data_IF_632954033902
#
_entry.id   IF_632954033902
#
_cell.length_a   1.000
_cell.length_b   1.000
_cell.length_c   1.000
_cell.angle_alpha   90.00
_cell.angle_beta   90.00
_cell.angle_gamma   90.00
#
_symmetry.space_group_name_H-M   'P 1'
#
loop_
_entity.id
_entity.type
_entity.pdbx_description
1 polymer ?
#
# COMPACT_ATOMS: atom_id res chain seq x y z
N UNK A 1 12.92 19.95 2.00
CA UNK A 1 12.71 19.19 3.22
C UNK A 1 12.83 17.66 3.64
N UNK A 2 13.45 17.18 4.71
CA UNK A 2 13.64 15.91 4.15
C UNK A 2 12.79 15.07 4.86
N UNK A 3 12.20 14.22 3.51
CA UNK A 3 11.13 13.45 3.59
C UNK A 3 11.89 12.16 4.14
N UNK A 4 11.90 12.14 5.46
CA UNK A 4 12.06 11.01 6.56
C UNK A 4 11.11 10.15 6.04
N UNK A 5 11.54 8.55 5.78
CA UNK A 5 10.58 7.89 6.36
C UNK A 5 9.99 7.70 7.93
N UNK A 6 8.82 8.42 7.95
CA UNK A 6 8.47 8.40 9.55
C UNK A 6 7.69 7.10 9.51
N UNK A 7 8.75 5.88 9.56
CA UNK A 7 7.64 4.77 10.45
C UNK A 7 6.95 5.02 11.71
N UNK A 8 5.39 5.46 11.30
CA UNK A 8 4.92 5.57 12.82
C UNK A 8 4.50 4.50 13.41
N UNK A 9 5.23 4.67 14.67
CA UNK A 9 5.17 3.96 15.46
C UNK A 9 4.19 4.04 16.42
N UNK A 10 3.50 2.58 17.09
CA UNK A 10 2.12 2.67 17.94
C UNK A 10 2.10 3.67 19.13
N UNK A 11 3.30 3.95 19.18
CA UNK A 11 3.11 5.00 20.71
C UNK A 11 3.21 6.24 20.36
N UNK A 12 3.55 6.58 18.92
CA UNK A 12 2.66 7.75 17.98
C UNK A 12 1.19 7.75 18.00
N UNK A 13 0.67 6.80 17.13
CA UNK A 13 -0.52 6.48 17.09
C UNK A 13 -1.16 7.22 18.37
N UNK A 14 -0.91 6.29 19.57
CA UNK A 14 -1.67 6.47 21.13
C UNK A 14 -1.63 7.68 21.36
N UNK A 15 -0.48 8.58 21.10
CA UNK A 15 -0.37 9.82 21.47
C UNK A 15 -0.95 10.80 20.94
N UNK A 16 -1.18 10.68 19.42
CA UNK A 16 -2.28 11.37 18.51
C UNK A 16 -3.70 11.34 18.77
N UNK A 17 -4.44 10.12 19.41
CA UNK A 17 -5.62 9.66 19.95
C UNK A 17 -5.68 10.40 20.73
N UNK A 18 -5.02 10.99 22.16
CA UNK A 18 -4.38 11.15 23.52
C UNK A 18 -4.75 12.99 23.74
N UNK A 19 -3.97 13.37 22.25
CA UNK A 19 -4.57 14.86 21.87
C UNK A 19 -5.63 14.88 21.28
N UNK A 20 -6.14 14.38 20.25
CA UNK A 20 -7.72 14.88 19.84
C UNK A 20 -8.51 14.46 20.96
N UNK A 21 -8.50 13.33 21.71
CA UNK A 21 -9.59 13.19 22.91
C UNK A 21 -9.25 14.51 24.30
N UNK A 22 -8.03 15.27 23.89
CA UNK A 22 -8.01 16.22 25.48
C UNK A 22 -8.84 17.66 24.45
N UNK A 23 -8.94 18.22 23.52
CA UNK A 23 -8.35 19.30 22.65
C UNK A 23 -9.92 19.98 23.06
N UNK A 24 -11.25 18.85 22.46
CA UNK A 24 -12.57 19.15 23.33
C UNK A 24 -13.42 19.99 21.96
N UNK A 25 -12.93 20.45 21.09
CA UNK A 25 -13.41 21.34 19.92
C UNK A 25 -13.06 20.52 18.60
N UNK A 26 -13.47 19.10 18.97
CA UNK A 26 -13.74 18.51 17.45
C UNK A 26 -14.25 18.12 16.62
N UNK A 27 -13.58 18.90 15.08
CA UNK A 27 -14.63 18.64 14.31
C UNK A 27 -15.46 17.36 13.33
N UNK A 28 -16.00 17.23 12.55
CA UNK A 28 -16.17 15.31 11.94
C UNK A 28 -14.92 15.07 11.74
N UNK A 29 -13.96 16.03 11.32
CA UNK A 29 -12.92 16.05 10.50
C UNK A 29 -12.11 14.65 11.36
N UNK A 30 -11.91 16.03 12.75
CA UNK A 30 -11.19 14.69 14.13
C UNK A 30 -11.63 13.63 14.66
N UNK A 31 -13.05 13.80 14.06
CA UNK A 31 -13.55 12.09 14.74
C UNK A 31 -13.43 11.20 14.13
N UNK A 32 -13.33 11.64 12.50
CA UNK A 32 -12.89 10.18 11.21
C UNK A 32 -10.92 9.97 11.72
N UNK A 33 -10.75 10.95 11.87
CA UNK A 33 -8.91 10.85 11.91
C UNK A 33 -8.83 9.96 13.47
N UNK A 34 -9.38 10.33 14.32
CA UNK A 34 -9.11 9.44 15.83
C UNK A 34 -9.89 8.00 15.53
N UNK A 35 -10.70 8.07 14.59
CA UNK A 35 -11.57 6.63 14.43
C UNK A 35 -10.80 5.68 13.67
N UNK A 36 -9.93 6.51 12.48
CA UNK A 36 -9.09 5.63 11.65
C UNK A 36 -7.80 5.36 12.64
N UNK A 37 -7.28 6.22 13.58
CA UNK A 37 -5.70 6.19 14.34
C UNK A 37 -6.15 4.79 15.35
N UNK A 38 -7.45 4.91 15.84
CA UNK A 38 -7.86 3.95 16.84
C UNK A 38 -8.06 2.37 15.82
N UNK A 39 -8.87 2.52 14.85
CA UNK A 39 -8.86 1.04 13.84
C UNK A 39 -7.79 0.64 13.54
N UNK A 40 -6.23 1.62 13.55
CA UNK A 40 -4.73 1.05 13.71
C UNK A 40 -4.38 0.57 14.23
N UNK A 41 -4.29 1.21 15.16
CA UNK A 41 -4.12 1.32 16.97
C UNK A 41 -4.61 -0.86 17.17
N UNK A 42 -5.80 -0.84 16.79
CA UNK A 42 -6.76 -2.01 16.91
C UNK A 42 -6.21 -3.51 16.29
N UNK A 43 -5.55 -3.06 15.22
CA UNK A 43 -4.87 -3.40 14.01
C UNK A 43 -3.59 -4.16 14.78
N UNK A 44 -2.42 -2.55 14.85
CA UNK A 44 -1.05 -3.32 15.49
C UNK A 44 -0.68 -3.99 16.61
N UNK A 45 -2.25 -3.60 17.98
CA UNK A 45 -2.14 -4.14 19.52
C UNK A 45 -2.61 -5.58 18.94
N UNK A 46 -3.57 -6.06 18.04
CA UNK A 46 -4.32 -7.43 17.89
C UNK A 46 -2.60 -8.49 17.80
N UNK A 47 -2.85 -9.00 19.13
CA UNK A 47 -1.90 -10.29 19.21
C UNK A 47 -2.21 -11.29 18.48
N UNK A 48 -2.15 -12.50 17.33
CA UNK A 48 -2.15 -13.79 17.18
C UNK A 48 -3.13 -14.45 18.08
N UNK A 49 -3.68 -14.85 17.53
CA UNK A 49 -4.88 -16.37 18.42
C UNK A 49 -4.63 -17.61 18.62
N UNK A 50 -4.15 -18.19 17.15
CA UNK A 50 -3.27 -19.29 16.70
C UNK A 50 -2.70 -18.90 15.50
N UNK A 51 -1.84 -20.13 15.32
CA UNK A 51 -1.48 -19.95 13.53
C UNK A 51 -1.80 -21.50 13.21
N UNK A 52 -1.53 -21.46 11.85
CA UNK A 52 -1.56 -22.49 11.05
C UNK A 52 -0.28 -22.39 10.39
N UNK A 53 -0.40 -23.73 8.76
CA UNK A 53 0.84 -23.69 8.01
C UNK A 53 0.41 -23.72 6.53
N UNK A 54 0.92 -23.65 5.15
CA UNK A 54 0.29 -23.84 4.16
C UNK A 54 -0.23 -25.38 3.82
N UNK A 55 0.68 -26.19 4.68
CA UNK A 55 0.17 -27.67 4.10
C UNK A 55 -1.19 -28.28 5.44
N UNK A 56 -1.50 -27.66 5.96
CA UNK A 56 -3.21 -27.54 6.66
C UNK A 56 -4.33 -26.44 6.09
N UNK A 57 -3.58 -25.35 5.44
CA UNK A 57 -4.56 -24.63 4.57
C UNK A 57 -4.43 -25.21 3.42
N UNK A 58 -4.04 -26.32 2.72
CA UNK A 58 -4.28 -26.99 1.70
C UNK A 58 -4.92 -28.60 2.25
N UNK A 59 -4.72 -28.86 3.18
CA UNK A 59 -5.68 -29.98 3.81
C UNK A 59 -7.16 -29.42 3.71
N UNK A 60 -7.64 -28.11 4.58
CA UNK A 60 -8.88 -27.64 4.71
C UNK A 60 -9.35 -27.43 3.26
N UNK A 61 -9.16 -26.34 2.28
CA UNK A 61 -9.38 -26.56 0.96
C UNK A 61 -9.75 -27.97 0.65
N UNK A 62 -8.66 -29.26 0.24
CA UNK A 62 -9.44 -30.90 0.27
C UNK A 62 -10.22 -31.45 0.50
N UNK A 63 -9.81 -31.20 2.18
CA UNK A 63 -10.92 -32.50 2.68
C UNK A 63 -11.92 -31.45 3.49
N UNK A 64 -11.58 -30.03 3.85
CA UNK A 64 -12.73 -29.25 4.57
C UNK A 64 -12.23 -29.44 6.16
N UNK A 65 -10.96 -29.66 6.50
CA UNK A 65 -10.41 -29.95 7.72
C UNK A 65 -8.82 -29.78 8.12
N UNK A 66 -8.60 -28.48 9.21
CA UNK A 66 -7.30 -28.40 8.95
C UNK A 66 -6.50 -28.20 10.85
N UNK A 67 -5.61 -28.43 11.22
CA UNK A 67 -5.04 -27.80 12.32
C UNK A 67 -4.96 -26.69 12.56
N UNK A 68 -5.70 -26.02 13.67
CA UNK A 68 -5.64 -24.64 14.66
C UNK A 68 -4.77 -24.94 15.24
N UNK A 69 -3.19 -23.97 15.60
CA UNK A 69 -2.25 -24.97 16.69
C UNK A 69 -2.25 -23.27 17.15
N UNK A 70 -2.22 -23.65 18.82
CA UNK A 70 -1.92 -23.09 19.78
C UNK A 70 -0.61 -21.97 19.71
N UNK A 71 -0.96 -20.90 19.74
CA UNK A 71 0.76 -20.16 20.26
C UNK A 71 1.47 -21.08 21.55
N UNK A 72 0.75 -20.80 22.28
CA UNK A 72 1.71 -21.82 23.42
C UNK A 72 2.52 -22.99 23.22
N UNK A 73 2.05 -23.75 22.15
CA UNK A 73 2.63 -25.13 21.78
C UNK A 73 3.78 -25.04 20.67
N UNK A 74 5.31 -25.01 21.72
CA UNK A 74 6.05 -24.86 20.73
C UNK A 74 6.65 -26.34 19.95
N UNK A 75 5.95 -27.08 20.26
CA UNK A 75 6.59 -28.55 19.86
C UNK A 75 5.49 -29.48 19.19
N UNK A 76 5.22 -28.65 18.33
CA UNK A 76 4.24 -29.41 16.89
C UNK A 76 5.67 -30.47 16.37
N UNK A 77 6.13 -31.27 16.75
CA UNK A 77 7.31 -32.60 16.54
C UNK A 77 7.02 -32.39 14.98
N UNK A 78 6.67 -31.75 14.28
CA UNK A 78 6.80 -31.81 12.78
C UNK A 78 6.70 -30.56 11.71
N UNK A 79 6.24 -29.16 13.27
CA UNK A 79 6.04 -27.95 12.40
C UNK A 79 7.34 -26.77 12.64
N UNK A 80 7.67 -26.70 11.72
CA UNK A 80 8.75 -25.52 10.96
C UNK A 80 8.16 -24.05 11.67
N UNK A 81 9.06 -23.67 12.72
CA UNK A 81 8.41 -22.40 13.26
C UNK A 81 8.69 -21.52 12.27
N UNK A 82 9.04 -20.96 11.31
CA UNK A 82 9.77 -20.47 10.20
C UNK A 82 8.15 -20.72 9.21
N UNK A 83 7.34 -21.48 8.82
CA UNK A 83 6.11 -21.48 8.18
C UNK A 83 5.00 -21.40 8.60
N UNK A 84 5.46 -20.93 9.97
CA UNK A 84 3.91 -20.88 10.61
C UNK A 84 3.02 -19.12 10.12
N UNK A 85 1.31 -19.04 9.68
CA UNK A 85 1.01 -18.26 9.10
C UNK A 85 -0.06 -17.94 10.43
N UNK A 86 0.43 -16.58 10.88
CA UNK A 86 -0.51 -16.45 12.24
C UNK A 86 -2.13 -16.02 11.63
N UNK A 87 -2.80 -16.49 12.69
CA UNK A 87 -4.32 -16.01 12.79
C UNK A 87 -4.78 -14.76 13.55
N UNK A 88 -5.31 -14.06 13.09
CA UNK A 88 -5.54 -12.61 14.21
C UNK A 88 -7.43 -13.19 14.11
N UNK A 89 -8.45 -12.55 15.15
CA UNK A 89 -9.31 -11.92 15.45
C UNK A 89 -10.08 -11.13 14.42
N UNK A 90 -9.23 -10.42 13.73
CA UNK A 90 -9.81 -9.07 13.40
C UNK A 90 -9.35 -9.12 12.16
N UNK A 91 -10.21 -8.95 11.18
CA UNK A 91 -9.97 -8.88 9.21
C UNK A 91 -8.62 -7.97 9.30
N UNK A 92 -7.81 -8.73 8.96
CA UNK A 92 -6.63 -7.89 8.17
C UNK A 92 -7.36 -6.66 7.15
N UNK A 93 -6.50 -5.79 7.14
CA UNK A 93 -6.29 -3.97 7.16
C UNK A 93 -6.92 -3.53 5.66
N UNK A 94 -6.84 -4.60 4.82
CA UNK A 94 -6.68 -5.07 3.63
C UNK A 94 -7.99 -4.68 3.12
N UNK A 95 -8.72 -5.88 3.61
CA UNK A 95 -10.33 -6.44 3.63
C UNK A 95 -11.22 -5.36 2.93
N UNK A 96 -11.32 -3.88 3.61
CA UNK A 96 -11.95 -2.12 3.15
C UNK A 96 -11.04 -2.18 2.30
N UNK A 97 -10.12 -1.79 2.20
CA UNK A 97 -9.41 -0.90 0.85
C UNK A 97 -9.66 -2.08 -0.31
N UNK A 98 -9.53 -3.53 -0.34
CA UNK A 98 -9.89 -4.31 -1.70
C UNK A 98 -11.23 -4.55 -2.33
N UNK A 99 -12.48 -4.19 -1.13
CA UNK A 99 -13.98 -3.88 -1.02
C UNK A 99 -14.08 -2.63 -2.26
N UNK A 100 -13.39 -1.38 -1.68
CA UNK A 100 -13.67 -0.14 -2.37
C UNK A 100 -12.94 -0.68 -3.67
N UNK A 101 -11.60 -1.21 -4.00
CA UNK A 101 -11.24 -1.31 -5.09
C UNK A 101 -12.33 -2.29 -5.71
N UNK A 102 -12.80 -3.47 -5.70
CA UNK A 102 -14.03 -4.14 -6.54
C UNK A 102 -15.17 -3.18 -7.00
N UNK A 103 -15.37 -2.31 -6.31
CA UNK A 103 -16.89 -1.89 -6.13
C UNK A 103 -16.83 -0.56 -6.70
N UNK A 104 -15.13 0.12 -7.07
CA UNK A 104 -15.23 1.00 -7.77
C UNK A 104 -14.68 0.29 -9.42
N UNK A 105 -14.45 -0.70 -9.40
CA UNK A 105 -13.58 -1.52 -10.55
C UNK A 105 -15.34 -2.23 -11.20
N UNK A 106 -15.86 -2.82 -10.38
CA UNK A 106 -17.87 -2.97 -10.70
C UNK A 106 -18.50 -1.56 -11.42
N UNK A 107 -18.39 -0.18 -10.63
CA UNK A 107 -19.19 0.74 -10.88
C UNK A 107 -18.28 1.41 -12.26
N UNK A 108 -16.94 1.32 -12.78
CA UNK A 108 -16.35 1.87 -13.34
C UNK A 108 -16.59 1.12 -14.80
N UNK A 109 -16.44 0.02 -14.76
CA UNK A 109 -17.42 -0.90 -15.61
C UNK A 109 -18.44 -0.57 -16.36
N UNK A 110 -19.35 -0.63 -15.69
CA UNK A 110 -20.93 -0.84 -15.26
C UNK A 110 -21.42 0.53 -15.96
N UNK A 111 -20.52 1.89 -15.66
CA UNK A 111 -20.50 3.48 -16.37
C UNK A 111 -19.91 3.47 -17.59
N UNK A 112 -18.25 3.25 -17.45
CA UNK A 112 -17.74 3.62 -18.66
C UNK A 112 -17.63 2.15 -20.00
N UNK A 113 -17.97 1.43 -19.60
CA UNK A 113 -17.75 -0.32 -20.24
C UNK A 113 -16.62 -0.36 -20.93
N UNK A 114 -16.13 -1.45 -21.75
CA UNK A 114 -14.66 -2.41 -22.12
C UNK A 114 -13.59 -0.92 -22.67
N UNK A 115 -13.49 0.04 -22.02
CA UNK A 115 -12.36 0.95 -22.41
C UNK A 115 -10.86 0.95 -22.30
N UNK A 116 -10.17 0.77 -22.83
CA UNK A 116 -8.73 0.79 -22.47
C UNK A 116 -7.81 2.03 -21.83
N UNK A 117 -6.53 1.64 -21.58
CA UNK A 117 -6.32 2.27 -19.48
C UNK A 117 -6.04 4.14 -20.07
N UNK A 118 -6.17 4.37 -21.21
CA UNK A 118 -4.93 5.56 -22.18
C UNK A 118 -6.14 6.52 -21.07
N UNK A 119 -7.49 6.38 -21.79
CA UNK A 119 -8.60 7.38 -20.73
C UNK A 119 -8.11 7.63 -18.98
N UNK A 120 -8.22 6.19 -18.35
CA UNK A 120 -8.31 6.52 -17.16
C UNK A 120 -6.26 7.43 -16.73
N UNK A 121 -5.40 7.41 -17.61
CA UNK A 121 -3.80 7.52 -17.62
C UNK A 121 -4.15 9.24 -17.73
N UNK A 122 -4.64 9.27 -18.97
CA UNK A 122 -5.20 10.69 -19.29
C UNK A 122 -5.50 11.53 -18.39
N UNK A 123 -6.38 11.01 -17.29
CA UNK A 123 -7.36 11.97 -16.69
C UNK A 123 -5.93 12.19 -15.05
N UNK A 124 -5.56 10.67 -15.29
CA UNK A 124 -5.14 10.58 -13.49
C UNK A 124 -3.62 11.85 -13.90
N UNK A 125 -3.43 12.09 -14.74
CA UNK A 125 -2.58 13.80 -15.32
C UNK A 125 -3.01 14.82 -14.97
N UNK A 126 -4.57 15.06 -14.86
CA UNK A 126 -5.20 16.06 -14.80
C UNK A 126 -5.18 16.02 -12.96
N UNK A 127 -5.99 15.21 -12.38
CA UNK A 127 -5.94 14.86 -10.77
C UNK A 127 -4.42 14.97 -10.16
N UNK A 128 -3.46 14.97 -10.57
CA UNK A 128 -2.36 15.19 -10.34
C UNK A 128 -2.11 16.66 -10.29
N UNK A 129 -2.67 17.20 -10.91
CA UNK A 129 -2.25 18.36 -10.95
C UNK A 129 -3.47 19.23 -9.60
N UNK A 130 -4.52 18.57 -9.96
CA UNK A 130 -5.18 18.81 -8.59
C UNK A 130 -5.13 18.50 -7.33
N UNK A 131 -4.33 17.71 -7.25
CA UNK A 131 -3.92 17.66 -5.98
C UNK A 131 -2.76 17.94 -5.32
N UNK A 132 -2.13 18.66 -6.74
CA UNK A 132 -0.65 19.31 -6.24
C UNK A 132 -0.96 20.82 -6.04
N UNK A 133 -2.13 21.30 -6.75
CA UNK A 133 -2.60 22.25 -6.38
C UNK A 133 -3.67 22.94 -4.91
N UNK A 134 -4.24 21.41 -4.08
CA UNK A 134 -4.73 21.54 -2.89
C UNK A 134 -4.08 19.92 -2.34
N UNK A 135 -2.95 19.39 -1.78
CA UNK A 135 -2.64 19.06 -1.52
C UNK A 135 -3.14 18.58 -0.04
N UNK A 136 -3.95 19.07 0.83
CA UNK A 136 -4.53 19.01 1.28
C UNK A 136 -6.06 18.30 1.38
N UNK A 137 -6.49 18.31 0.07
CA UNK A 137 -7.98 17.46 0.10
C UNK A 137 -7.75 16.12 -0.04
N UNK A 138 -8.15 15.17 0.32
CA UNK A 138 -7.61 13.79 0.78
C UNK A 138 -8.87 12.94 -1.03
N UNK A 139 -9.38 13.82 -1.54
CA UNK A 139 -10.48 13.08 -2.44
C UNK A 139 -9.45 13.15 -3.52
N UNK A 140 -8.82 14.21 -3.65
CA UNK A 140 -8.07 14.52 -4.94
C UNK A 140 -6.95 13.11 -4.92
N UNK A 141 -5.94 13.35 -3.40
CA UNK A 141 -5.63 11.54 -3.88
C UNK A 141 -6.56 11.03 -4.21
N UNK A 142 -7.38 10.61 -3.72
CA UNK A 142 -8.06 9.08 -3.50
C UNK A 142 -8.49 9.23 -5.15
N UNK A 143 -8.51 10.44 -6.42
CA UNK A 143 -9.01 9.71 -7.29
C UNK A 143 -7.82 9.53 -8.45
N UNK A 144 -6.64 10.57 -8.11
CA UNK A 144 -5.75 9.44 -8.17
C UNK A 144 -5.33 7.68 -8.10
N UNK A 145 -5.67 7.60 -7.28
CA UNK A 145 -5.85 5.55 -6.83
C UNK A 145 -6.96 5.21 -7.74
N UNK A 146 -8.62 5.68 -7.72
CA UNK A 146 -8.88 5.02 -8.73
C UNK A 146 -8.67 5.10 -9.76
N UNK A 147 -7.96 6.11 -10.39
CA UNK A 147 -7.47 5.83 -11.94
C UNK A 147 -6.48 5.38 -12.27
N UNK A 148 -5.60 5.19 -11.50
CA UNK A 148 -4.24 3.98 -11.29
C UNK A 148 -4.75 2.84 -11.10
N UNK A 149 -5.62 2.21 -10.25
CA UNK A 149 -6.59 1.02 -10.64
C UNK A 149 -7.39 1.03 -11.67
N UNK A 150 -7.79 1.57 -12.21
CA UNK A 150 -8.49 1.69 -13.50
C UNK A 150 -7.61 1.16 -14.63
N UNK A 151 -6.31 1.71 -14.55
CA UNK A 151 -5.69 1.77 -15.78
C UNK A 151 -4.77 0.70 -16.18
N UNK A 152 -4.56 -0.02 -14.57
CA UNK A 152 -4.22 -1.66 -13.83
C UNK A 152 -5.01 -2.72 -14.45
N UNK A 153 -5.87 -2.24 -14.62
CA UNK A 153 -7.39 -3.35 -14.17
C UNK A 153 -7.64 -3.86 -16.11
N UNK A 154 -7.73 -2.35 -16.67
CA UNK A 154 -7.94 -2.39 -18.20
C UNK A 154 -6.73 -3.09 -19.02
N UNK A 155 -5.78 -3.45 -18.41
CA UNK A 155 -4.60 -3.77 -18.58
C UNK A 155 -4.33 -4.98 -18.45
N UNK A 156 -5.68 -5.62 -17.40
CA UNK A 156 -4.83 -6.77 -16.81
C UNK A 156 -4.02 -7.12 -15.79
N UNK A 157 -3.32 -5.91 -15.66
CA UNK A 157 -1.87 -5.87 -14.27
C UNK A 157 -2.44 -6.22 -12.92
N UNK A 158 -2.12 -7.52 -12.61
CA UNK A 158 -2.06 -8.36 -11.54
C UNK A 158 -1.26 -7.35 -10.41
N UNK A 159 -1.90 -7.37 -9.26
CA UNK A 159 -1.54 -6.93 -7.84
C UNK A 159 0.10 -7.24 -7.85
N UNK A 160 0.17 -8.61 -8.24
CA UNK A 160 1.47 -9.44 -8.07
C UNK A 160 2.90 -9.07 -8.81
N UNK A 161 1.87 -8.65 -10.24
CA UNK A 161 2.82 -8.60 -11.18
C UNK A 161 3.92 -7.02 -11.28
N UNK A 162 2.70 -5.71 -10.76
CA UNK A 162 3.10 -4.16 -10.26
C UNK A 162 3.79 -4.49 -9.28
N UNK A 163 3.55 -5.40 -8.33
CA UNK A 163 4.49 -5.17 -7.17
C UNK A 163 6.47 -5.97 -7.52
N UNK A 164 6.10 -6.81 -7.82
CA UNK A 164 7.19 -7.06 -8.42
C UNK A 164 7.99 -6.30 -9.30
N UNK A 165 7.20 -5.44 -10.84
CA UNK A 165 8.13 -4.57 -11.26
C UNK A 165 8.19 -3.43 -10.20
N UNK A 166 7.85 -2.82 -9.27
CA UNK A 166 7.74 -2.03 -8.23
C UNK A 166 9.22 -2.27 -7.40
N UNK A 167 9.69 -3.42 -7.01
CA UNK A 167 9.97 -4.00 -6.42
C UNK A 167 11.50 -3.70 -7.16
N UNK A 168 11.86 -4.28 -8.58
CA UNK A 168 12.59 -3.63 -9.39
C UNK A 168 13.20 -2.54 -9.71
N UNK A 169 12.22 -1.91 -9.80
CA UNK A 169 12.35 -0.38 -10.21
C UNK A 169 12.64 0.12 -9.28
N UNK A 170 12.28 -0.35 -7.72
CA UNK A 170 12.97 0.71 -6.65
C UNK A 170 14.27 -0.12 -6.55
N UNK A 171 14.71 -0.56 -6.84
CA UNK A 171 16.48 -1.38 -6.78
C UNK A 171 17.19 -0.30 -7.68
N UNK A 172 16.72 -0.14 -9.01
CA UNK A 172 17.12 0.66 -9.84
C UNK A 172 17.36 1.80 -9.52
N UNK A 173 16.29 2.83 -8.42
CA UNK A 173 16.15 3.90 -7.82
C UNK A 173 17.15 4.15 -7.04
N UNK A 174 17.24 3.13 -6.08
CA UNK A 174 18.19 3.36 -5.11
C UNK A 174 19.88 3.14 -5.46
N UNK A 175 20.03 2.75 -6.63
CA UNK A 175 21.25 2.50 -7.41
C UNK A 175 21.49 3.49 -8.46
N UNK A 176 20.60 4.85 -8.31
CA UNK A 176 21.25 6.06 -9.18
C UNK A 176 21.55 7.23 -8.41
N UNK A 177 21.94 8.01 -9.02
CA UNK A 177 22.59 9.32 -8.35
C UNK A 177 21.75 10.31 -8.74
N UNK A 178 21.23 10.93 -7.47
CA UNK A 178 20.19 12.32 -7.63
C UNK A 178 20.33 13.44 -7.30
N UNK A 179 20.16 14.28 -7.88
CA UNK A 179 20.47 16.03 -7.51
C UNK A 179 19.91 16.39 -6.46
N UNK A 180 20.17 17.42 -5.80
CA UNK A 180 19.62 17.55 -4.08
C UNK A 180 18.37 18.03 -3.99
N UNK A 181 18.10 18.07 -2.47
CA UNK A 181 16.49 18.31 -2.73
C UNK A 181 16.19 19.09 -2.76
N UNK A 182 15.24 19.78 -3.75
CA UNK A 182 14.33 20.95 -4.00
C UNK A 182 12.81 20.60 -3.32
N UNK A 183 12.38 21.75 -3.19
CA UNK A 183 10.87 21.45 -2.95
C UNK A 183 10.03 21.90 -3.54
N UNK A 184 8.87 20.99 -3.98
CA UNK A 184 7.61 21.75 -5.26
C UNK A 184 8.45 21.13 -6.41
N UNK A 185 9.40 20.80 -6.60
CA UNK A 185 10.07 20.61 -8.28
C UNK A 185 10.30 19.23 -8.34
N UNK A 186 9.74 18.21 -9.70
CA UNK A 186 9.95 17.15 -10.23
C UNK A 186 11.87 16.93 -10.07
N UNK A 187 12.21 15.71 -9.71
CA UNK A 187 13.38 15.63 -9.83
C UNK A 187 13.86 14.83 -10.64
N UNK A 188 14.78 14.45 -11.47
CA UNK A 188 15.40 13.70 -11.95
C UNK A 188 16.59 13.00 -12.20
N UNK A 189 16.95 11.55 -12.10
CA UNK A 189 17.79 11.42 -11.97
C UNK A 189 18.97 11.70 -12.98
N UNK A 190 20.61 11.88 -12.43
CA UNK A 190 21.53 12.54 -13.66
C UNK A 190 21.71 10.99 -14.20
N UNK A 191 21.73 11.48 -15.88
CA UNK A 191 22.13 10.86 -16.91
C UNK A 191 23.52 9.93 -16.80
N UNK A 192 24.42 9.50 -16.25
CA UNK A 192 25.74 9.38 -16.94
C UNK A 192 26.10 9.41 -18.72
N UNK A 193 26.30 10.45 -19.16
CA UNK A 193 26.91 10.70 -20.30
C UNK A 193 27.76 9.82 -20.16
N UNK A 194 27.07 8.62 -21.68
CA UNK A 194 27.99 8.03 -22.31
C UNK A 194 29.49 8.72 -22.69
N UNK A 195 30.67 8.51 -21.82
CA UNK A 195 31.94 8.86 -22.82
C UNK A 195 31.84 8.53 -24.24
N UNK A 196 31.72 9.23 -24.98
CA UNK A 196 31.52 9.22 -26.52
C UNK A 196 33.34 9.39 -26.48
N UNK A 197 33.92 7.86 -26.89
CA UNK A 197 35.49 7.38 -27.11
C UNK A 197 35.55 7.78 -28.36
N UNK A 198 36.41 9.08 -28.47
CA UNK A 198 36.81 9.85 -29.95
C UNK A 198 37.75 9.15 -30.28
N UNK A 199 37.29 8.16 -31.19
CA UNK A 199 38.03 6.90 -32.21
C UNK A 199 38.98 7.40 -32.46
N UNK A 200 40.48 7.03 -32.53
CA UNK A 200 41.45 7.74 -32.21
C UNK A 200 41.79 7.21 -34.22
N UNK A 201 41.78 8.27 -35.06
CA UNK A 201 42.13 7.91 -36.69
C UNK A 201 43.37 7.62 -36.30
N UNK A 202 44.21 6.47 -36.94
CA UNK A 202 44.66 6.22 -37.99
C UNK A 202 44.67 4.88 -39.01
#
# INVERSE_FOLDING_TARGET
>A
MHNRNVTITKEQLTEWVSQLDRDGDCDATDHQLAALIRQSLVAMNSEPVAWTDAEELNDLKRDGYAAMLSLARKDCEHADPQRQILLFTHPAPARKRDQVRREHAEWSQATFGDVGPIGPLKHLSKEALEAAADPHDPLEWADMQFLLWDAQRRMGISDEFITKAMIEKLAINKARQWPEPKDGEPRMHVKQEAVNDPNPAD
#
